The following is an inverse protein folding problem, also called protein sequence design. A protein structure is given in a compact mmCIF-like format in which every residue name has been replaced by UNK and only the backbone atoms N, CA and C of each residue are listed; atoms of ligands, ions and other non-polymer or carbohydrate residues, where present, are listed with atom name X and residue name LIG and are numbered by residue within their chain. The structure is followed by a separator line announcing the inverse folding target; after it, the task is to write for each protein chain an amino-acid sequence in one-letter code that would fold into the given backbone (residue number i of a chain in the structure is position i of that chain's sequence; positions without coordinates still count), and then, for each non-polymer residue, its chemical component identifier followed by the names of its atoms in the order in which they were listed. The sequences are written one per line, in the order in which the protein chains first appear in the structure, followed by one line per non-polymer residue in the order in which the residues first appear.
data_IF_951325224730
#
_entry.id   IF_951325224730
#
_cell.length_a   1.000
_cell.length_b   1.000
_cell.length_c   1.000
_cell.angle_alpha   90.00
_cell.angle_beta   90.00
_cell.angle_gamma   90.00
#
_symmetry.space_group_name_H-M   'P 1'
#
loop_
_entity.id
_entity.type
_entity.pdbx_description
1 polymer ?
#
# COMPACT_ATOMS: atom_id res chain seq x y z
N UNK A 1 15.93 38.62 16.54
CA UNK A 1 17.41 39.26 16.37
C UNK A 1 16.89 40.73 16.15
N UNK A 2 17.89 41.00 17.81
CA UNK A 2 17.06 42.15 18.30
C UNK A 2 18.12 43.46 18.47
N UNK A 3 19.22 43.12 17.66
CA UNK A 3 19.99 44.29 16.88
C UNK A 3 20.90 43.90 15.47
N UNK A 4 20.94 45.33 15.03
CA UNK A 4 21.48 45.10 13.42
C UNK A 4 23.32 44.63 13.73
N UNK A 5 23.59 43.93 13.01
CA UNK A 5 24.79 43.33 12.77
C UNK A 5 26.29 44.20 12.13
N UNK A 6 25.42 45.24 11.58
CA UNK A 6 26.56 46.04 11.09
C UNK A 6 26.62 47.01 11.94
N UNK A 7 26.27 48.10 12.87
CA UNK A 7 25.27 49.49 13.50
C UNK A 7 25.19 49.53 14.94
N UNK A 8 24.84 47.82 15.12
CA UNK A 8 24.32 47.65 16.85
C UNK A 8 23.25 48.09 17.03
N UNK A 9 22.27 48.90 16.41
CA UNK A 9 21.17 49.50 16.55
C UNK A 9 19.81 48.29 16.85
N UNK A 10 19.05 48.61 18.09
CA UNK A 10 18.40 47.92 18.54
C UNK A 10 17.21 47.44 17.33
N UNK A 11 16.73 46.54 17.19
CA UNK A 11 15.46 46.32 16.30
C UNK A 11 14.52 45.52 16.86
N UNK A 12 14.13 45.39 18.51
CA UNK A 12 12.70 44.94 19.26
C UNK A 12 11.96 45.87 18.64
N UNK A 13 11.58 47.08 18.41
CA UNK A 13 10.39 47.54 18.05
C UNK A 13 10.09 47.91 16.77
N UNK A 14 11.18 47.45 15.77
CA UNK A 14 11.02 47.61 14.02
C UNK A 14 10.08 46.40 13.78
N UNK A 15 9.15 46.76 12.13
CA UNK A 15 8.34 45.86 12.26
C UNK A 15 9.17 44.60 11.31
N UNK A 16 8.46 43.48 11.24
CA UNK A 16 9.20 42.05 10.30
C UNK A 16 8.55 42.29 8.95
N UNK A 17 9.70 42.80 8.54
CA UNK A 17 9.50 43.19 6.60
C UNK A 17 8.98 41.78 6.05
N UNK A 18 9.59 41.23 6.09
CA UNK A 18 9.63 39.88 5.29
C UNK A 18 9.75 38.85 6.41
N UNK A 19 9.55 36.98 6.17
CA UNK A 19 10.16 35.87 6.22
C UNK A 19 10.65 34.98 5.57
N UNK A 20 12.08 33.98 5.81
CA UNK A 20 12.34 33.40 5.05
C UNK A 20 11.57 31.75 4.94
N UNK A 21 11.40 30.87 4.26
CA UNK A 21 10.33 29.97 4.72
C UNK A 21 11.58 29.11 4.60
N UNK A 22 12.18 28.02 5.18
CA UNK A 22 12.84 26.53 4.84
C UNK A 22 12.13 25.19 5.49
N UNK A 23 11.82 23.95 4.91
CA UNK A 23 11.41 22.96 5.27
C UNK A 23 12.21 21.90 5.39
N UNK A 24 11.82 20.95 6.04
CA UNK A 24 12.47 19.98 6.08
C UNK A 24 11.58 18.77 6.51
N UNK A 25 11.50 17.83 5.24
CA UNK A 25 10.33 16.40 5.53
C UNK A 25 11.14 15.25 5.86
N UNK A 26 10.78 14.83 6.92
CA UNK A 26 11.50 13.79 7.68
C UNK A 26 9.85 12.20 7.38
N UNK A 27 10.73 11.46 8.06
CA UNK A 27 9.49 10.19 7.69
C UNK A 27 9.55 10.37 9.17
N UNK A 28 7.85 10.03 9.95
CA UNK A 28 7.41 9.72 10.94
C UNK A 28 8.14 8.01 11.56
N UNK A 29 8.06 7.96 12.80
CA UNK A 29 8.00 6.73 13.23
C UNK A 29 7.23 6.13 12.70
N UNK A 30 7.68 4.75 11.80
CA UNK A 30 6.42 3.89 11.35
C UNK A 30 5.56 2.95 12.98
N UNK A 31 4.40 3.30 12.90
CA UNK A 31 3.45 2.67 14.24
C UNK A 31 2.27 2.00 13.28
N UNK A 32 2.96 0.29 13.70
CA UNK A 32 1.86 -0.21 13.37
C UNK A 32 0.69 -0.34 14.42
N UNK A 33 -0.33 -0.82 14.02
CA UNK A 33 -1.82 -1.02 14.81
C UNK A 33 -2.14 -2.88 14.43
N UNK A 34 -2.20 -3.24 15.54
CA UNK A 34 -2.36 -4.39 15.85
C UNK A 34 -3.59 -4.56 16.80
N UNK A 35 -4.90 -5.57 16.20
CA UNK A 35 -5.96 -5.62 16.45
C UNK A 35 -5.41 -7.18 16.54
N UNK A 36 -5.77 -7.31 18.36
CA UNK A 36 -5.47 -8.71 18.60
C UNK A 36 -7.23 -9.44 18.79
N UNK A 37 -7.75 -10.30 18.26
CA UNK A 37 -9.17 -10.89 18.76
C UNK A 37 -9.09 -12.29 19.27
N UNK A 38 -9.61 -12.33 20.21
CA UNK A 38 -9.53 -13.40 21.25
C UNK A 38 -10.53 -14.32 21.56
N UNK A 39 -10.69 -16.02 21.33
CA UNK A 39 -12.03 -16.47 21.52
C UNK A 39 -11.78 -17.58 22.68
N UNK A 40 -13.01 -17.76 23.23
CA UNK A 40 -12.82 -18.44 24.58
C UNK A 40 -12.96 -19.91 23.99
N UNK A 41 -12.21 -21.25 24.81
CA UNK A 41 -12.53 -22.32 24.71
C UNK A 41 -12.41 -23.12 25.84
N UNK A 42 -13.82 -23.95 25.52
CA UNK A 42 -14.49 -24.23 27.11
C UNK A 42 -14.40 -26.08 26.34
N UNK A 43 -13.94 -26.58 28.00
CA UNK A 43 -13.92 -28.35 27.48
C UNK A 43 -15.72 -28.44 28.35
N UNK A 44 -16.19 -29.04 27.89
CA UNK A 44 -17.48 -29.91 28.96
C UNK A 44 -17.21 -30.59 29.99
N UNK A 45 -17.11 -30.44 31.24
CA UNK A 45 -17.42 -30.94 32.07
C UNK A 45 -17.94 -32.46 32.22
N UNK A 46 -18.98 -32.62 31.27
CA UNK A 46 -19.87 -34.06 31.35
C UNK A 46 -19.49 -34.69 30.24
N UNK A 47 -18.93 -34.10 29.21
CA UNK A 47 -18.35 -35.08 28.27
C UNK A 47 -17.01 -35.23 27.69
N UNK A 48 -15.72 -34.24 28.38
CA UNK A 48 -14.93 -33.87 28.03
C UNK A 48 -14.61 -33.24 26.38
N UNK A 49 -15.69 -32.72 25.73
CA UNK A 49 -15.80 -32.08 24.10
C UNK A 49 -15.02 -30.55 24.65
N UNK A 50 -14.14 -30.33 23.75
CA UNK A 50 -14.13 -28.87 23.37
C UNK A 50 -14.68 -28.20 22.76
N UNK A 51 -15.42 -26.92 23.18
CA UNK A 51 -15.92 -26.12 22.54
C UNK A 51 -15.36 -24.54 22.56
N UNK A 52 -15.14 -23.94 20.67
CA UNK A 52 -14.36 -23.17 21.00
C UNK A 52 -15.68 -22.24 20.28
N UNK A 53 -15.39 -20.72 20.95
CA UNK A 53 -16.23 -19.37 20.36
C UNK A 53 -15.78 -19.15 18.96
N UNK A 54 -16.77 -18.67 18.22
CA UNK A 54 -16.19 -18.34 16.67
C UNK A 54 -15.57 -16.97 16.99
N UNK A 55 -14.87 -16.66 16.14
CA UNK A 55 -13.88 -15.22 15.37
C UNK A 55 -15.46 -14.79 14.56
N UNK A 56 -14.93 -13.01 14.18
CA UNK A 56 -16.02 -12.45 13.39
C UNK A 56 -15.41 -13.01 11.99
N UNK A 57 -16.38 -12.99 10.86
CA UNK A 57 -16.02 -13.55 9.51
C UNK A 57 -14.73 -12.87 8.98
N UNK A 58 -14.56 -11.33 9.77
CA UNK A 58 -13.33 -10.69 9.16
C UNK A 58 -12.13 -11.53 9.37
N UNK A 59 -11.87 -12.48 10.79
CA UNK A 59 -10.84 -12.43 11.15
C UNK A 59 -10.71 -14.33 11.04
N UNK A 60 -10.69 -14.68 9.83
CA UNK A 60 -10.24 -15.83 9.40
C UNK A 60 -8.94 -17.13 9.24
N UNK A 61 -7.69 -16.31 9.54
CA UNK A 61 -6.31 -16.61 9.89
C UNK A 61 -5.98 -15.86 11.34
N UNK A 62 -4.79 -16.94 11.54
CA UNK A 62 -3.91 -16.27 12.87
C UNK A 62 -3.60 -15.10 12.78
N UNK A 63 -2.44 -15.12 11.67
CA UNK A 63 -2.33 -13.28 11.30
C UNK A 63 -3.25 -13.35 10.12
N UNK A 64 -3.10 -12.38 9.66
CA UNK A 64 -3.87 -11.34 8.43
C UNK A 64 -3.20 -10.37 8.43
N UNK A 65 -3.14 -9.44 7.30
CA UNK A 65 -2.82 -7.69 7.63
C UNK A 65 -3.47 -7.04 6.71
N UNK A 66 -4.03 -6.43 7.31
CA UNK A 66 -4.77 -5.23 7.18
C UNK A 66 -4.46 -4.54 5.59
N UNK A 67 -6.25 -4.33 5.31
CA UNK A 67 -6.20 -3.12 3.60
C UNK A 67 -5.37 -2.80 3.11
N UNK A 68 -4.35 -1.69 4.20
CA UNK A 68 -3.12 -0.57 3.76
C UNK A 68 -2.03 -1.39 3.33
N UNK A 69 -2.19 -2.67 4.31
CA UNK A 69 -0.47 -3.44 3.86
C UNK A 69 -0.55 -4.29 2.56
N UNK A 70 -2.16 -4.80 2.71
CA UNK A 70 -2.00 -5.33 1.10
C UNK A 70 -1.64 -4.33 -0.07
N UNK A 71 -3.07 -3.15 -0.02
CA UNK A 71 -2.72 -2.23 -1.06
C UNK A 71 -1.14 -1.52 -1.18
N UNK A 72 -0.39 -1.75 -0.32
CA UNK A 72 0.56 -0.93 -0.25
C UNK A 72 1.33 -2.24 -0.98
N UNK A 73 1.60 -3.55 -0.36
CA UNK A 73 2.22 -4.28 -1.34
C UNK A 73 1.77 -4.68 -2.77
N UNK A 74 0.35 -4.47 -3.06
CA UNK A 74 0.19 -4.44 -4.29
C UNK A 74 0.66 -3.10 -5.25
N UNK A 75 0.71 -2.12 -4.49
CA UNK A 75 1.14 -0.81 -5.19
C UNK A 75 2.49 -0.93 -5.37
N UNK A 76 3.56 -1.61 -4.56
CA UNK A 76 5.20 -1.71 -4.72
C UNK A 76 5.29 -2.57 -5.80
N UNK A 77 4.33 -3.77 -5.68
CA UNK A 77 4.21 -4.47 -7.23
C UNK A 77 4.07 -3.95 -8.50
N UNK A 78 3.29 -3.72 -8.49
CA UNK A 78 2.06 -3.25 -9.89
C UNK A 78 2.90 -1.68 -10.62
N UNK A 79 2.71 -0.76 -9.31
CA UNK A 79 3.29 0.46 -9.86
C UNK A 79 4.58 0.48 -10.03
N UNK A 80 5.47 -0.24 -9.25
CA UNK A 80 7.18 0.07 -8.79
C UNK A 80 7.60 -1.02 -9.30
N UNK A 81 7.02 -2.22 -9.48
CA UNK A 81 7.28 -3.32 -10.33
C UNK A 81 8.89 -4.05 -9.25
N UNK A 82 8.86 -4.02 -8.16
CA UNK A 82 9.88 -4.64 -7.24
C UNK A 82 8.98 -6.23 -7.15
N UNK A 83 10.13 -6.86 -7.03
CA UNK A 83 9.89 -8.51 -6.81
C UNK A 83 9.34 -8.72 -5.43
N UNK A 84 8.68 -9.44 -5.64
CA UNK A 84 7.49 -10.21 -4.50
C UNK A 84 8.84 -10.28 -3.02
N UNK A 85 9.75 -11.00 -3.46
CA UNK A 85 10.66 -11.15 -2.04
C UNK A 85 11.62 -9.66 -1.66
N UNK A 86 11.69 -8.76 -2.54
CA UNK A 86 11.99 -7.60 -1.75
C UNK A 86 11.12 -6.18 -1.44
N UNK A 87 9.46 -6.82 -1.71
CA UNK A 87 8.75 -5.89 -1.18
C UNK A 87 8.33 -7.12 0.36
N UNK A 88 8.55 -8.06 0.39
CA UNK A 88 8.46 -8.75 1.97
C UNK A 88 9.90 -8.31 2.72
N UNK A 89 11.27 -7.81 2.10
CA UNK A 89 11.94 -7.67 3.01
C UNK A 89 12.09 -6.53 3.15
N UNK A 90 11.20 -5.10 2.09
CA UNK A 90 10.90 -3.86 2.27
C UNK A 90 10.44 -3.94 3.42
N UNK A 91 8.97 -4.63 3.92
CA UNK A 91 7.69 -4.30 5.32
C UNK A 91 8.86 -4.97 6.21
N UNK A 92 9.67 -5.72 6.23
CA UNK A 92 10.53 -6.05 7.36
C UNK A 92 11.35 -5.49 7.74
N UNK A 93 11.96 -4.46 7.00
CA UNK A 93 12.76 -3.56 7.29
C UNK A 93 12.32 -2.22 7.62
N UNK A 94 11.47 -1.79 6.76
CA UNK A 94 10.56 -0.44 7.62
C UNK A 94 9.64 -0.56 8.51
N UNK A 95 8.65 -1.92 8.20
CA UNK A 95 7.55 -2.00 9.22
C UNK A 95 8.15 -2.69 10.62
N UNK A 96 9.11 -4.12 10.78
CA UNK A 96 9.23 -4.57 11.28
C UNK A 96 8.00 -5.92 11.01
N UNK A 97 6.86 -6.07 10.18
CA UNK A 97 6.30 -7.65 9.59
C UNK A 97 6.94 -8.25 8.93
N UNK A 98 6.59 -9.47 9.21
CA UNK A 98 6.88 -10.70 8.51
C UNK A 98 5.46 -11.27 7.33
N UNK A 99 5.89 -10.45 6.18
CA UNK A 99 4.46 -10.62 5.19
C UNK A 99 5.65 -11.70 4.11
N UNK A 100 4.51 -13.13 3.97
CA UNK A 100 5.59 -13.63 2.83
C UNK A 100 5.14 -13.31 1.44
N UNK A 101 6.18 -13.87 0.39
CA UNK A 101 5.92 -13.50 -1.13
C UNK A 101 4.70 -14.12 -1.80
N UNK A 102 3.98 -14.86 -1.12
CA UNK A 102 3.19 -15.83 -1.39
C UNK A 102 1.01 -15.37 -0.80
N UNK A 103 1.64 -14.80 0.45
CA UNK A 103 0.64 -13.66 0.44
C UNK A 103 0.17 -12.79 -0.37
N UNK A 104 1.82 -12.08 -0.58
CA UNK A 104 1.69 -10.65 -1.75
C UNK A 104 0.84 -11.67 -2.92
N UNK A 105 1.09 -12.53 -3.63
CA UNK A 105 0.91 -13.23 -4.75
C UNK A 105 -0.78 -12.96 -4.25
N UNK A 106 -1.55 -14.00 -3.54
CA UNK A 106 -2.89 -14.51 -3.41
C UNK A 106 -3.41 -12.92 -3.14
N UNK A 107 -3.27 -11.48 -2.51
CA UNK A 107 -3.30 -10.44 -2.31
C UNK A 107 -3.62 -9.62 -3.60
N UNK A 108 -2.57 -10.00 -4.47
CA UNK A 108 -2.81 -9.35 -5.91
C UNK A 108 -3.78 -10.62 -6.69
N UNK A 109 -4.11 -11.41 -6.77
CA UNK A 109 -5.07 -12.15 -7.59
C UNK A 109 -6.34 -11.92 -6.86
N UNK A 110 -6.81 -11.85 -5.20
CA UNK A 110 -7.72 -10.84 -5.00
C UNK A 110 -8.17 -9.94 -5.66
N UNK A 111 -7.00 -9.15 -5.81
CA UNK A 111 -7.16 -7.61 -5.97
C UNK A 111 -7.70 -7.90 -8.16
N UNK A 112 -7.26 -8.60 -8.68
CA UNK A 112 -6.87 -8.64 -9.83
C UNK A 112 -8.81 -9.19 -10.05
N UNK A 113 -9.24 -10.04 -9.23
CA UNK A 113 -10.34 -10.49 -9.73
C UNK A 113 -11.35 -9.86 -9.14
N UNK A 114 -11.42 -8.72 -8.49
CA UNK A 114 -12.48 -7.92 -8.20
C UNK A 114 -11.43 -5.98 -9.13
N UNK A 115 -10.87 -6.36 -9.75
CA UNK A 115 -10.88 -5.62 -10.78
C UNK A 115 -11.87 -5.91 -12.40
N UNK A 116 -13.10 -7.36 -12.34
CA UNK A 116 -13.52 -8.03 -13.17
C UNK A 116 -14.66 -6.91 -14.10
N UNK A 117 -15.18 -6.37 -12.81
CA UNK A 117 -16.37 -5.28 -13.11
C UNK A 117 -15.84 -3.84 -13.92
N UNK A 118 -14.79 -3.46 -13.23
CA UNK A 118 -13.73 -2.08 -13.67
C UNK A 118 -13.52 -2.47 -15.21
N UNK A 119 -13.06 -3.26 -15.63
CA UNK A 119 -12.58 -3.77 -16.53
C UNK A 119 -13.49 -4.11 -17.54
N UNK A 120 -15.00 -4.43 -17.57
CA UNK A 120 -15.68 -4.67 -18.17
C UNK A 120 -16.20 -3.36 -18.82
N UNK A 121 -16.24 -2.46 -18.05
CA UNK A 121 -16.92 -0.82 -17.51
C UNK A 121 -15.44 -0.24 -19.02
N UNK A 122 -14.49 -0.69 -18.74
CA UNK A 122 -13.87 0.35 -19.82
C UNK A 122 -13.55 -0.79 -21.01
N UNK A 123 -13.75 -2.07 -21.07
CA UNK A 123 -13.82 -2.39 -22.84
C UNK A 123 -15.35 -2.36 -23.19
N UNK A 124 -16.76 -1.81 -22.69
CA UNK A 124 -17.36 -1.35 -23.08
C UNK A 124 -17.05 0.18 -24.02
N UNK A 125 -16.96 1.01 -22.96
CA UNK A 125 -16.30 2.44 -23.28
C UNK A 125 -15.86 2.35 -24.78
N UNK A 126 -14.74 1.22 -24.60
CA UNK A 126 -13.97 1.18 -25.71
C UNK A 126 -14.05 1.01 -27.01
N UNK A 127 -15.06 -0.07 -26.82
CA UNK A 127 -16.09 -0.66 -27.91
C UNK A 127 -16.81 0.28 -28.62
N UNK A 128 -17.50 1.56 -27.85
CA UNK A 128 -18.51 2.80 -28.18
C UNK A 128 -17.50 3.30 -28.26
N UNK A 129 -16.08 3.92 -28.16
CA UNK A 129 -15.75 5.16 -28.33
C UNK A 129 -15.34 5.06 -30.74
N UNK A 130 -15.33 6.14 -30.83
CA UNK A 130 -15.10 5.94 -32.62
C UNK A 130 -13.86 6.05 -33.14
N UNK A 131 -12.76 6.55 -31.83
CA UNK A 131 -11.71 5.94 -31.91
C UNK A 131 -10.99 5.85 -30.48
N UNK A 132 -9.75 5.04 -30.88
CA UNK A 132 -8.95 4.20 -30.06
C UNK A 132 -7.49 4.53 -29.99
N UNK A 133 -6.95 5.63 -29.32
CA UNK A 133 -5.85 5.66 -29.59
C UNK A 133 -4.87 4.47 -28.97
N UNK A 134 -4.21 3.57 -29.91
CA UNK A 134 -3.30 2.83 -29.63
C UNK A 134 -1.96 2.65 -29.79
N UNK A 135 -0.72 2.96 -28.64
CA UNK A 135 0.30 2.41 -28.88
C UNK A 135 1.05 1.10 -28.45
N UNK A 136 1.90 0.50 -29.61
CA UNK A 136 2.80 -0.16 -29.43
C UNK A 136 3.74 -0.72 -28.59
N UNK A 137 3.63 -1.58 -27.32
CA UNK A 137 4.94 -1.24 -26.38
C UNK A 137 5.30 -2.74 -26.60
N UNK A 138 6.86 -3.13 -26.85
CA UNK A 138 7.48 -4.06 -26.84
C UNK A 138 7.73 -4.78 -25.63
N UNK A 139 7.24 -6.05 -25.47
CA UNK A 139 8.15 -6.17 -23.84
C UNK A 139 8.39 -7.78 -24.44
N UNK A 140 9.47 -8.29 -23.37
CA UNK A 140 10.23 -9.37 -23.58
C UNK A 140 9.36 -10.86 -22.66
N UNK A 141 9.13 -12.12 -23.73
CA UNK A 141 8.40 -12.75 -22.89
C UNK A 141 9.21 -14.21 -23.26
N UNK A 142 9.73 -14.94 -22.19
CA UNK A 142 10.79 -15.69 -22.06
C UNK A 142 11.59 -15.71 -23.61
N UNK A 143 12.64 -14.03 -23.71
CA UNK A 143 13.79 -13.96 -24.28
C UNK A 143 13.31 -13.42 -25.53
N UNK A 144 12.14 -14.16 -26.16
CA UNK A 144 11.08 -13.29 -27.29
C UNK A 144 10.52 -11.81 -27.06
N UNK A 145 10.79 -10.95 -28.14
CA UNK A 145 10.09 -9.66 -28.34
C UNK A 145 8.44 -10.26 -28.65
N UNK A 146 7.58 -9.69 -27.68
CA UNK A 146 6.06 -9.38 -28.19
C UNK A 146 5.90 -8.23 -28.24
N UNK A 147 4.77 -7.53 -28.76
CA UNK A 147 4.78 -6.17 -29.04
C UNK A 147 3.22 -6.08 -28.43
N UNK A 148 2.57 -5.56 -27.39
CA UNK A 148 1.40 -5.22 -27.18
C UNK A 148 0.80 -4.45 -27.26
N UNK A 149 -0.66 -3.91 -28.01
CA UNK A 149 -1.21 -2.82 -28.08
C UNK A 149 -1.77 -2.21 -26.78
N UNK A 150 -1.66 -0.77 -26.22
CA UNK A 150 -1.55 -0.39 -25.26
C UNK A 150 -2.97 0.40 -25.79
N UNK A 151 -3.92 0.72 -25.68
CA UNK A 151 -5.36 1.58 -25.48
C UNK A 151 -5.24 2.71 -24.57
N UNK A 152 -5.12 4.14 -24.73
CA UNK A 152 -5.23 4.84 -23.57
C UNK A 152 -6.40 6.09 -24.06
N UNK A 153 -7.24 6.03 -23.01
CA UNK A 153 -8.53 6.84 -22.41
C UNK A 153 -8.35 8.06 -21.73
#
# INVERSE_FOLDING_TARGET
MNCCEECGQNLEDVEVKAYEVRQVFDIPPVNLIVTEHQSQIKICPCCGRLNKAEFPESVNSPVQYGPNIVASAIYFKNHHFIPYKRISELFHDVMGIKISSATIIEAERECFLNLEEFENVIREKLLSSPVIHCDETGMKVHGKRHWASCSFY
#
